data_IF_403424264261
#
_entry.id   IF_403424264261
#
_cell.length_a   1.000
_cell.length_b   1.000
_cell.length_c   1.000
_cell.angle_alpha   90.00
_cell.angle_beta   90.00
_cell.angle_gamma   90.00
#
_symmetry.space_group_name_H-M   'P 1'
#
loop_
_entity.id
_entity.type
_entity.pdbx_description
1 polymer ?
#
# COMPACT_ATOMS: atom_id res chain seq x y z
N UNK A 1 -16.23 19.87 2.23
CA UNK A 1 -16.14 18.57 1.96
C UNK A 1 -16.41 18.21 0.43
N UNK A 2 -17.69 18.99 -0.18
CA UNK A 2 -17.85 19.14 -1.78
C UNK A 2 -16.92 18.69 -2.61
N UNK A 3 -15.89 19.68 -2.34
CA UNK A 3 -14.74 20.58 -3.37
C UNK A 3 -13.87 19.03 -3.53
N UNK A 4 -13.18 18.73 -1.96
CA UNK A 4 -12.33 17.42 -1.95
C UNK A 4 -12.84 16.26 -2.53
N UNK A 5 -14.56 16.13 -2.44
CA UNK A 5 -14.71 14.71 -3.16
C UNK A 5 -14.72 15.03 -4.71
N UNK A 6 -15.11 16.02 -5.25
CA UNK A 6 -15.18 16.24 -6.84
C UNK A 6 -13.54 15.87 -7.05
N UNK A 7 -12.87 16.45 -6.42
CA UNK A 7 -11.14 16.58 -6.99
C UNK A 7 -10.82 15.10 -7.01
N UNK A 8 -11.09 14.36 -5.90
CA UNK A 8 -10.63 12.80 -6.26
C UNK A 8 -11.39 11.95 -7.48
N UNK A 9 -13.24 12.47 -7.33
CA UNK A 9 -13.46 11.80 -8.32
C UNK A 9 -12.82 12.20 -10.17
N UNK A 10 -12.35 13.26 -10.24
CA UNK A 10 -11.58 13.86 -11.35
C UNK A 10 -10.28 13.46 -11.39
N UNK A 11 -9.40 13.05 -10.58
CA UNK A 11 -8.25 12.45 -10.44
C UNK A 11 -8.33 11.20 -10.97
N UNK A 12 -9.23 10.56 -10.29
CA UNK A 12 -9.53 8.74 -10.95
C UNK A 12 -10.07 8.59 -12.04
N UNK A 13 -11.05 9.45 -12.98
CA UNK A 13 -11.35 9.83 -13.90
C UNK A 13 -9.74 10.17 -15.20
N UNK A 14 -9.52 10.61 -14.75
CA UNK A 14 -8.18 11.06 -15.28
C UNK A 14 -7.59 9.98 -15.48
N UNK A 15 -7.62 9.46 -14.39
CA UNK A 15 -6.13 8.10 -14.31
C UNK A 15 -6.53 6.76 -15.20
N UNK A 16 -8.42 6.70 -14.61
CA UNK A 16 -8.89 5.85 -15.76
C UNK A 16 -8.94 5.65 -17.16
N UNK A 17 -9.02 7.05 -17.76
CA UNK A 17 -8.53 7.54 -18.80
C UNK A 17 -7.69 7.09 -19.47
N UNK A 18 -6.30 7.89 -18.72
CA UNK A 18 -5.20 8.00 -19.41
C UNK A 18 -4.18 7.15 -19.15
N UNK A 19 -4.26 5.87 -17.96
CA UNK A 19 -3.90 4.67 -17.91
C UNK A 19 -4.27 3.75 -17.27
N UNK A 20 -5.12 3.16 -18.38
CA UNK A 20 -6.02 2.35 -17.87
C UNK A 20 -5.65 0.75 -17.65
N UNK A 21 -4.42 0.57 -18.41
CA UNK A 21 -3.76 -0.50 -18.39
C UNK A 21 -2.75 -0.41 -16.54
N UNK A 22 -2.54 0.60 -16.51
CA UNK A 22 -1.37 0.16 -14.96
C UNK A 22 -2.47 0.27 -13.49
N UNK A 23 -3.95 0.77 -14.15
CA UNK A 23 -4.99 0.56 -13.27
C UNK A 23 -5.12 -0.68 -12.90
N UNK A 24 -6.02 -1.35 -14.39
CA UNK A 24 -6.19 -2.94 -14.58
C UNK A 24 -4.74 -3.70 -13.90
N UNK A 25 -4.08 -3.77 -14.35
CA UNK A 25 -2.92 -4.61 -13.65
C UNK A 25 -2.54 -4.46 -11.67
N UNK A 26 -2.62 -2.95 -11.65
CA UNK A 26 -2.55 -3.10 -10.26
C UNK A 26 -3.60 -3.45 -9.24
N UNK A 27 -4.55 -3.31 -9.70
CA UNK A 27 -6.31 -4.12 -9.83
C UNK A 27 -5.72 -5.84 -9.83
N UNK A 28 -6.15 -6.42 -10.69
CA UNK A 28 -5.49 -7.69 -11.10
C UNK A 28 -4.38 -7.96 -9.91
N UNK A 29 -3.29 -7.71 -9.81
CA UNK A 29 -2.68 -8.39 -8.52
C UNK A 29 -2.69 -8.05 -7.27
N UNK A 30 -3.28 -6.99 -7.09
CA UNK A 30 -3.98 -6.90 -5.72
C UNK A 30 -5.26 -7.92 -5.18
N UNK A 31 -5.95 -8.85 -6.31
CA UNK A 31 -7.27 -9.00 -6.28
C UNK A 31 -6.79 -10.64 -6.28
N UNK A 32 -5.63 -11.05 -7.20
CA UNK A 32 -4.30 -12.64 -6.88
C UNK A 32 -4.04 -12.47 -5.59
N UNK A 33 -3.13 -11.73 -5.17
CA UNK A 33 -2.45 -11.69 -3.93
C UNK A 33 -3.73 -11.84 -2.85
N UNK A 34 -4.74 -10.97 -2.73
CA UNK A 34 -5.76 -11.13 -1.42
C UNK A 34 -6.49 -12.48 -1.36
N UNK A 35 -6.83 -13.21 -2.73
CA UNK A 35 -7.37 -14.30 -2.96
C UNK A 35 -6.55 -15.72 -3.09
N UNK A 36 -5.50 -14.90 -3.38
CA UNK A 36 -4.05 -16.91 -3.28
C UNK A 36 -3.87 -17.29 -1.88
N UNK A 37 -4.38 -16.17 -0.42
CA UNK A 37 -4.05 -17.52 0.89
C UNK A 37 -5.50 -18.22 0.93
N UNK A 38 -6.66 -18.20 0.47
CA UNK A 38 -7.39 -18.56 0.79
C UNK A 38 -7.33 -19.88 -0.22
N UNK A 39 -7.04 -20.00 -1.96
CA UNK A 39 -6.82 -20.82 -2.08
C UNK A 39 -5.89 -22.25 -1.45
N UNK A 40 -4.45 -21.44 -0.86
CA UNK A 40 -3.73 -22.46 0.11
C UNK A 40 -4.30 -22.78 1.10
N UNK A 41 -5.48 -22.58 1.80
CA UNK A 41 -5.75 -22.67 2.76
C UNK A 41 -6.92 -24.00 2.56
N UNK A 42 -7.70 -24.16 1.27
CA UNK A 42 -8.33 -25.01 0.62
C UNK A 42 -7.98 -26.20 0.78
N UNK A 43 -6.42 -26.24 0.06
CA UNK A 43 -5.72 -26.97 -0.91
C UNK A 43 -4.83 -27.72 0.87
N UNK A 44 -4.88 -27.41 1.32
CA UNK A 44 -4.10 -27.20 2.96
C UNK A 44 -4.82 -28.53 3.63
N UNK A 45 -6.58 -28.26 3.41
CA UNK A 45 -7.25 -28.87 4.25
C UNK A 45 -7.59 -30.23 3.43
N UNK A 46 -7.94 -30.20 2.05
CA UNK A 46 -7.54 -31.81 1.72
C UNK A 46 -6.35 -32.44 2.11
N UNK A 47 -5.48 -31.85 1.61
CA UNK A 47 -4.28 -32.43 2.22
C UNK A 47 -3.91 -33.03 3.66
N UNK A 48 -4.70 -32.22 4.45
CA UNK A 48 -4.86 -32.87 5.87
C UNK A 48 -5.51 -34.25 6.22
N UNK A 49 -7.12 -33.95 5.63
CA UNK A 49 -8.14 -34.56 5.13
C UNK A 49 -7.92 -36.08 4.82
N UNK A 50 -6.89 -36.48 3.66
CA UNK A 50 -6.15 -37.39 3.07
C UNK A 50 -5.37 -37.69 3.56
N UNK A 51 -4.66 -37.11 4.66
CA UNK A 51 -3.02 -37.51 5.25
C UNK A 51 -4.03 -38.74 6.69
N UNK A 52 -4.98 -38.10 7.61
CA UNK A 52 -5.89 -38.29 8.20
C UNK A 52 -6.76 -39.70 7.71
N UNK A 53 -7.38 -40.09 6.54
CA UNK A 53 -7.57 -41.19 6.42
C UNK A 53 -6.51 -42.07 5.25
N UNK A 54 -4.76 -41.63 5.43
CA UNK A 54 -3.77 -42.81 5.08
C UNK A 54 -3.92 -42.56 3.87
N UNK A 55 -4.29 -42.10 2.57
CA UNK A 55 -3.91 -42.28 1.23
C UNK A 55 -3.45 -41.62 0.72
N UNK A 56 -2.16 -42.62 0.89
CA UNK A 56 -0.58 -41.68 0.56
C UNK A 56 -0.89 -41.26 -1.22
N UNK A 57 -1.27 -42.02 -1.90
CA UNK A 57 -1.67 -41.47 -3.50
C UNK A 57 -2.13 -40.47 -3.34
N UNK A 58 -3.30 -39.72 -3.20
CA UNK A 58 -4.08 -38.91 -3.19
C UNK A 58 -3.31 -37.78 -2.55
N UNK A 59 -2.48 -37.88 -1.53
CA UNK A 59 -2.12 -36.89 -0.44
C UNK A 59 -0.78 -36.18 -1.43
N UNK A 60 0.38 -37.30 -2.04
CA UNK A 60 1.37 -36.84 -2.54
C UNK A 60 0.30 -35.89 -4.11
N UNK A 61 -0.56 -36.12 -4.94
CA UNK A 61 -1.18 -35.59 -5.73
C UNK A 61 -1.63 -34.09 -5.35
N UNK A 62 -2.20 -34.36 -4.21
CA UNK A 62 -2.91 -32.96 -3.75
C UNK A 62 -1.58 -31.75 -3.10
N UNK A 63 -0.44 -32.43 -2.68
CA UNK A 63 0.84 -32.00 -2.69
C UNK A 63 1.50 -31.32 -3.65
N UNK A 64 1.79 -32.25 -4.86
CA UNK A 64 2.00 -32.15 -6.32
C UNK A 64 1.21 -30.77 -6.49
N UNK A 65 -0.11 -30.99 -6.37
CA UNK A 65 -1.23 -29.59 -7.28
C UNK A 65 -0.65 -28.40 -6.29
N UNK A 66 -0.44 -28.06 -4.71
CA UNK A 66 -0.21 -27.60 -4.11
C UNK A 66 1.19 -26.64 -4.70
N UNK A 67 2.02 -27.36 -4.88
CA UNK A 67 3.38 -26.41 -5.15
C UNK A 67 3.26 -26.02 -6.62
N UNK A 68 2.66 -26.82 -7.52
CA UNK A 68 2.43 -26.40 -8.55
C UNK A 68 1.86 -25.25 -9.06
N UNK A 69 0.73 -25.04 -7.90
CA UNK A 69 -0.50 -23.90 -8.13
C UNK A 69 0.51 -22.52 -7.22
N UNK A 70 0.82 -22.87 -6.30
CA UNK A 70 2.35 -21.50 -5.50
C UNK A 70 2.78 -21.43 -6.68
N UNK A 71 3.99 -22.05 -7.59
CA UNK A 71 4.80 -21.86 -8.20
C UNK A 71 3.97 -21.12 -9.52
N UNK A 72 3.30 -21.57 -10.09
CA UNK A 72 2.45 -20.76 -10.94
C UNK A 72 1.63 -19.50 -10.56
N UNK A 73 1.55 -19.27 -9.45
CA UNK A 73 0.80 -18.18 -9.19
C UNK A 73 1.61 -16.81 -8.67
N UNK A 74 3.22 -17.59 -8.21
CA UNK A 74 4.45 -16.87 -7.98
C UNK A 74 5.01 -16.36 -9.21
N UNK A 75 4.83 -17.34 -10.82
CA UNK A 75 5.17 -16.78 -11.51
C UNK A 75 4.20 -15.67 -12.54
N UNK A 76 2.78 -15.78 -12.32
CA UNK A 76 1.80 -15.10 -12.64
C UNK A 76 2.00 -13.12 -12.15
N UNK A 77 2.32 -13.58 -10.67
CA UNK A 77 2.06 -12.54 -9.74
C UNK A 77 3.26 -11.53 -9.87
N UNK A 78 4.80 -12.05 -10.55
CA UNK A 78 6.01 -11.67 -10.85
C UNK A 78 6.12 -10.92 -12.23
N UNK A 79 5.14 -11.43 -13.21
CA UNK A 79 4.92 -11.20 -14.06
C UNK A 79 3.86 -9.63 -14.44
N UNK A 80 2.75 -9.88 -13.55
CA UNK A 80 1.83 -8.37 -12.97
C UNK A 80 3.39 -7.71 -12.68
N UNK A 81 3.51 -7.60 -11.59
CA UNK A 81 4.80 -6.46 -10.79
C UNK A 81 5.25 -5.87 -11.93
N UNK A 82 6.02 -6.75 -12.96
CA UNK A 82 6.72 -6.09 -14.17
C UNK A 82 5.64 -5.37 -14.62
N UNK A 83 4.70 -5.91 -15.30
CA UNK A 83 3.90 -5.22 -16.14
C UNK A 83 3.42 -3.69 -15.44
N UNK A 84 2.54 -3.73 -14.16
CA UNK A 84 2.47 -2.27 -13.36
C UNK A 84 3.71 -1.85 -13.49
N UNK A 85 5.05 -2.03 -12.93
CA UNK A 85 6.08 -1.49 -12.61
C UNK A 85 6.38 -0.42 -14.08
N UNK A 86 6.56 -1.23 -15.21
CA UNK A 86 6.14 -0.42 -16.68
C UNK A 86 5.60 0.69 -16.56
N UNK A 87 3.90 0.68 -16.46
CA UNK A 87 3.18 0.80 -16.98
C UNK A 87 3.36 2.49 -15.84
N UNK A 88 3.72 2.38 -14.64
CA UNK A 88 4.16 3.47 -13.96
C UNK A 88 4.76 4.06 -14.17
N UNK A 89 6.19 3.60 -14.65
CA UNK A 89 7.42 4.46 -15.28
C UNK A 89 6.48 5.02 -16.58
N UNK A 90 5.87 4.72 -17.02
CA UNK A 90 5.09 5.06 -18.51
C UNK A 90 4.37 6.59 -18.34
N UNK A 91 3.48 5.89 -17.26
CA UNK A 91 2.41 7.35 -16.16
C UNK A 91 3.29 8.18 -15.72
N UNK A 92 4.14 8.49 -15.23
CA UNK A 92 5.04 9.23 -14.83
C UNK A 92 5.57 10.04 -15.74
N UNK A 93 5.88 9.42 -17.04
CA UNK A 93 6.57 9.99 -18.23
C UNK A 93 4.94 11.22 -18.84
N UNK A 94 4.51 10.54 -18.93
CA UNK A 94 2.96 10.90 -19.04
C UNK A 94 2.76 12.60 -18.23
N UNK A 95 2.54 12.03 -17.26
CA UNK A 95 2.17 13.02 -15.82
C UNK A 95 3.10 14.61 -16.16
N UNK A 96 5.04 14.41 -16.71
CA UNK A 96 5.51 15.22 -16.42
C UNK A 96 5.05 15.74 -17.81
N UNK A 97 4.97 15.49 -18.87
CA UNK A 97 5.04 15.56 -20.15
C UNK A 97 3.27 16.80 -19.77
N UNK A 98 2.67 16.40 -19.04
CA UNK A 98 1.14 17.11 -19.59
C UNK A 98 1.40 18.24 -18.11
N UNK A 99 2.50 17.92 -17.45
CA UNK A 99 3.07 19.45 -16.82
C UNK A 99 3.39 20.65 -17.65
N UNK A 100 4.43 20.06 -18.65
CA UNK A 100 5.14 21.00 -19.32
C UNK A 100 4.23 21.22 -20.47
N UNK A 101 3.14 20.55 -21.04
CA UNK A 101 2.24 21.31 -22.07
C UNK A 101 1.56 22.35 -21.16
N UNK A 102 1.09 22.19 -20.18
CA UNK A 102 0.47 23.12 -19.31
C UNK A 102 1.30 24.39 -18.95
N UNK A 103 2.26 24.02 -18.75
CA UNK A 103 3.69 24.97 -18.66
C UNK A 103 3.88 25.68 -20.09
N UNK A 104 3.96 25.07 -21.25
CA UNK A 104 3.84 25.92 -22.19
C UNK A 104 3.24 26.69 -22.38
N UNK A 105 1.51 26.53 -22.41
CA UNK A 105 0.28 27.05 -22.64
C UNK A 105 -0.13 28.42 -22.18
N UNK A 106 0.68 28.80 -20.56
CA UNK A 106 0.76 30.08 -19.90
C UNK A 106 1.44 30.85 -20.67
N UNK A 107 0.96 32.58 -20.07
CA UNK A 107 1.42 33.63 -20.51
C UNK A 107 3.01 33.73 -19.47
N UNK A 108 3.73 33.88 -20.27
CA UNK A 108 5.16 34.32 -19.65
C UNK A 108 4.92 35.43 -18.72
N UNK A 109 3.57 36.00 -18.61
CA UNK A 109 3.69 37.14 -17.38
C UNK A 109 3.57 36.07 -15.94
N UNK A 110 2.73 35.08 -16.38
CA UNK A 110 2.01 34.13 -14.99
C UNK A 110 2.87 33.34 -15.01
N UNK A 111 3.95 32.70 -15.93
CA UNK A 111 4.92 31.79 -15.48
C UNK A 111 5.93 32.12 -15.00
N UNK A 112 6.45 33.46 -15.16
CA UNK A 112 7.20 33.96 -14.31
C UNK A 112 7.09 34.59 -13.04
N UNK A 113 5.50 34.34 -12.30
CA UNK A 113 4.86 34.98 -11.77
C UNK A 113 5.68 33.85 -10.27
N UNK A 114 6.08 34.99 -9.24
CA UNK A 114 6.69 34.06 -7.51
C UNK A 114 5.48 33.20 -7.52
N UNK A 115 4.09 33.80 -7.44
CA UNK A 115 2.83 32.95 -6.96
C UNK A 115 2.66 31.77 -7.62
N UNK A 116 3.13 31.61 -8.85
CA UNK A 116 2.93 30.54 -9.69
C UNK A 116 4.10 29.03 -9.81
N UNK A 117 5.82 30.44 -9.26
CA UNK A 117 6.56 29.46 -9.32
C UNK A 117 6.62 28.71 -8.41
N UNK A 118 6.39 29.15 -6.92
CA UNK A 118 6.17 28.70 -5.46
C UNK A 118 5.00 27.32 -5.22
N UNK A 119 3.90 27.77 -6.11
CA UNK A 119 2.60 26.65 -6.49
C UNK A 119 3.15 25.08 -6.48
N UNK A 120 4.37 25.59 -7.92
CA UNK A 120 5.00 24.74 -8.66
C UNK A 120 5.78 23.73 -8.04
N UNK A 121 6.75 24.62 -7.11
CA UNK A 121 7.35 24.43 -6.42
C UNK A 121 7.07 23.21 -5.14
N UNK A 122 6.02 23.69 -4.71
CA UNK A 122 5.25 23.32 -3.61
C UNK A 122 4.78 21.61 -4.34
N UNK A 123 4.19 21.39 -5.46
CA UNK A 123 3.58 20.20 -6.18
C UNK A 123 4.52 19.87 -6.43
N UNK A 124 6.24 20.24 -6.66
CA UNK A 124 7.43 18.95 -7.20
C UNK A 124 7.65 18.32 -5.85
N UNK A 125 7.75 19.00 -5.05
CA UNK A 125 8.24 18.66 -3.40
C UNK A 125 7.42 17.84 -3.17
N UNK A 126 5.94 18.05 -3.09
CA UNK A 126 5.27 17.14 -2.26
C UNK A 126 5.16 15.74 -3.33
N UNK A 127 5.45 15.82 -4.50
CA UNK A 127 5.37 14.61 -5.20
C UNK A 127 6.55 13.79 -5.04
N UNK A 128 7.74 14.76 -4.92
CA UNK A 128 8.78 13.62 -4.54
C UNK A 128 9.29 13.35 -3.14
N UNK A 129 8.53 13.96 -2.18
CA UNK A 129 8.79 13.23 -0.52
C UNK A 129 7.70 12.87 0.05
N UNK A 130 6.43 13.33 -0.59
CA UNK A 130 5.31 12.40 0.42
C UNK A 130 4.66 11.61 -0.30
N UNK A 131 4.87 10.62 -1.49
CA UNK A 131 4.83 10.13 -2.14
C UNK A 131 2.72 10.73 -2.80
N UNK A 132 2.68 11.92 -2.39
CA UNK A 132 1.28 12.69 -2.52
C UNK A 132 1.27 13.09 -3.75
N UNK A 133 1.19 12.04 -4.96
CA UNK A 133 1.09 12.06 -6.58
C UNK A 133 -0.21 11.04 -6.44
N UNK A 134 -0.18 11.31 -7.80
CA UNK A 134 -1.64 10.19 -8.76
C UNK A 134 -1.80 8.92 -8.02
N UNK A 135 0.07 8.28 -7.76
CA UNK A 135 -0.11 7.21 -7.05
C UNK A 135 -0.29 6.68 -5.68
N UNK A 136 -0.68 7.72 -4.77
CA UNK A 136 -1.25 8.19 -3.87
C UNK A 136 -2.68 7.30 -4.31
N UNK A 137 -3.50 7.86 -4.74
CA UNK A 137 -4.80 7.05 -5.75
C UNK A 137 -4.49 6.06 -5.51
N UNK A 138 -4.28 5.36 -6.23
CA UNK A 138 -3.66 3.90 -7.01
C UNK A 138 -3.43 3.34 -5.90
N UNK A 139 -2.63 3.21 -4.51
CA UNK A 139 -2.50 2.77 -3.72
C UNK A 139 -3.76 2.73 -2.83
N UNK A 140 -4.56 3.38 -2.91
CA UNK A 140 -5.98 3.70 -2.12
C UNK A 140 -6.92 2.74 -2.83
N UNK A 141 -6.63 3.19 -4.14
CA UNK A 141 -7.47 1.99 -4.93
C UNK A 141 -7.31 0.43 -4.51
N UNK A 142 -5.95 -0.26 -4.33
CA UNK A 142 -5.24 -1.49 -4.18
C UNK A 142 -5.70 -1.60 -2.59
N UNK A 143 -5.78 -0.70 -1.41
CA UNK A 143 -6.11 -0.82 -0.46
C UNK A 143 -7.94 -1.73 -0.70
N UNK A 144 -8.54 -1.29 -1.21
CA UNK A 144 -10.11 -0.77 -1.22
C UNK A 144 -10.10 -2.14 -1.63
N UNK A 145 -9.87 -2.06 -2.83
CA UNK A 145 -10.17 -3.81 -3.74
C UNK A 145 -9.44 -4.68 -2.48
N UNK A 146 -8.19 -4.98 -2.22
CA UNK A 146 -7.52 -5.78 -1.49
C UNK A 146 -8.40 -6.42 -0.12
N UNK A 147 -8.71 -5.02 0.66
CA UNK A 147 -9.72 -5.36 1.51
C UNK A 147 -11.45 -5.88 1.54
N UNK A 148 -11.97 -5.38 -0.21
CA UNK A 148 -13.17 -5.95 -0.30
C UNK A 148 -13.05 -7.64 -0.70
N UNK A 149 -11.85 -7.95 -1.64
CA UNK A 149 -11.89 -9.13 -2.19
C UNK A 149 -11.32 -9.85 -0.51
N UNK A 150 -10.73 -9.63 0.57
CA UNK A 150 -10.61 -10.75 1.52
C UNK A 150 -11.60 -10.57 2.50
N UNK A 151 -12.49 -9.57 2.54
CA UNK A 151 -13.35 -9.39 3.24
C UNK A 151 -14.60 -10.27 2.41
N UNK A 152 -14.96 -9.98 1.12
CA UNK A 152 -15.58 -11.61 0.58
C UNK A 152 -15.30 -12.98 0.77
N UNK A 153 -14.06 -13.08 0.31
CA UNK A 153 -13.54 -14.41 0.77
C UNK A 153 -13.64 -15.23 1.91
N UNK A 154 -13.20 -14.18 3.02
CA UNK A 154 -13.43 -14.72 4.71
C UNK A 154 -15.46 -14.99 4.91
N UNK A 155 -16.15 -13.97 4.79
CA UNK A 155 -17.23 -13.88 4.52
C UNK A 155 -17.73 -15.94 3.75
N UNK A 156 -17.45 -15.51 2.69
CA UNK A 156 -17.96 -17.16 2.04
C UNK A 156 -16.88 -18.46 2.90
N UNK A 157 -16.13 -17.96 3.11
CA UNK A 157 -15.52 -19.01 4.47
C UNK A 157 -16.12 -19.50 5.72
N UNK A 158 -16.75 -18.22 6.37
CA UNK A 158 -17.50 -18.07 7.29
C UNK A 158 -18.84 -18.80 7.07
N UNK A 159 -19.45 -18.28 5.86
CA UNK A 159 -20.41 -19.30 5.59
C UNK A 159 -20.49 -20.09 5.61
N UNK A 160 -19.73 -20.87 4.62
CA UNK A 160 -19.42 -22.20 4.14
C UNK A 160 -19.26 -23.45 5.52
N UNK A 161 -18.73 -22.77 6.67
CA UNK A 161 -18.39 -23.24 7.54
C UNK A 161 -20.00 -23.37 8.79
N UNK A 162 -20.51 -22.59 8.92
CA UNK A 162 -21.69 -22.14 9.53
C UNK A 162 -22.75 -22.80 9.28
N UNK A 163 -22.60 -23.16 7.56
CA UNK A 163 -23.91 -24.14 7.05
C UNK A 163 -23.26 -25.44 7.63
N UNK A 164 -22.41 -26.13 7.41
CA UNK A 164 -22.03 -27.52 8.11
C UNK A 164 -22.09 -27.50 9.72
N UNK A 165 -21.75 -26.39 10.01
CA UNK A 165 -22.33 -26.56 11.38
C UNK A 165 -23.78 -26.59 11.79
N UNK A 166 -24.56 -26.21 11.07
CA UNK A 166 -26.20 -25.66 11.40
C UNK A 166 -26.70 -27.43 10.54
N UNK A 167 -26.03 -27.93 9.74
CA UNK A 167 -26.55 -29.07 9.37
C UNK A 167 -25.96 -30.64 10.44
N UNK A 168 -25.26 -30.41 11.02
CA UNK A 168 -24.40 -31.55 12.08
C UNK A 168 -25.57 -31.60 13.39
N UNK A 169 -25.86 -30.38 13.85
CA UNK A 169 -26.50 -30.04 14.93
C UNK A 169 -25.86 -30.02 16.62
N UNK A 170 -24.63 -30.16 15.99
CA UNK A 170 -23.74 -30.03 17.34
C UNK A 170 -23.58 -28.24 17.85
N UNK A 171 -24.22 -28.09 19.13
CA UNK A 171 -24.21 -26.68 19.47
C UNK A 171 -22.43 -26.18 19.84
N UNK A 172 -21.80 -26.86 20.37
CA UNK A 172 -20.97 -26.84 21.07
C UNK A 172 -19.38 -25.88 20.06
N UNK A 173 -19.85 -26.18 19.05
CA UNK A 173 -18.91 -25.93 17.71
C UNK A 173 -19.23 -24.50 17.77
N UNK A 174 -20.54 -24.00 17.10
CA UNK A 174 -21.09 -22.37 17.00
C UNK A 174 -20.34 -21.28 18.09
N UNK A 175 -20.44 -21.56 19.74
CA UNK A 175 -19.66 -20.87 20.38
C UNK A 175 -18.49 -20.31 19.98
N UNK A 176 -17.38 -21.27 19.90
CA UNK A 176 -15.94 -21.51 19.35
C UNK A 176 -15.89 -21.00 18.24
N UNK A 177 -17.03 -20.68 16.92
CA UNK A 177 -17.00 -20.42 15.93
C UNK A 177 -17.56 -18.33 16.24
N UNK A 178 -17.95 -18.17 16.91
CA UNK A 178 -18.20 -16.80 17.28
C UNK A 178 -17.22 -16.31 17.96
N UNK A 179 -16.67 -16.80 18.56
CA UNK A 179 -15.36 -16.16 19.33
C UNK A 179 -14.13 -16.10 18.41
N UNK A 180 -13.59 -17.11 17.70
CA UNK A 180 -12.98 -17.09 16.53
C UNK A 180 -13.47 -15.39 15.80
N UNK A 181 -14.96 -15.78 15.45
CA UNK A 181 -14.63 -14.29 14.09
C UNK A 181 -14.79 -13.10 14.92
N UNK A 182 -15.46 -13.16 16.28
CA UNK A 182 -15.45 -11.72 17.27
C UNK A 182 -13.29 -11.51 17.15
N UNK A 183 -13.04 -12.41 17.40
CA UNK A 183 -11.24 -12.26 17.52
C UNK A 183 -10.63 -12.07 16.14
N UNK A 184 -11.19 -12.30 14.65
CA UNK A 184 -10.65 -11.86 13.68
C UNK A 184 -11.11 -10.38 13.14
N UNK A 185 -12.33 -9.89 13.57
CA UNK A 185 -13.21 -8.73 13.69
C UNK A 185 -12.34 -7.62 14.52
N UNK A 186 -11.58 -8.13 15.18
CA UNK A 186 -11.18 -7.06 16.46
C UNK A 186 -9.56 -6.79 15.96
N UNK A 187 -8.86 -8.05 14.68
CA UNK A 187 -7.90 -8.19 14.52
C UNK A 187 -7.22 -7.16 13.33
N UNK A 188 -8.85 -6.65 12.38
CA UNK A 188 -8.88 -5.75 11.44
C UNK A 188 -9.48 -4.88 12.00
N UNK A 189 -10.07 -4.59 12.95
CA UNK A 189 -10.18 -3.34 13.29
C UNK A 189 -8.68 -2.70 13.86
N UNK A 190 -7.66 -3.21 14.00
CA UNK A 190 -6.46 -3.43 15.06
C UNK A 190 -5.58 -2.28 13.66
N UNK A 191 -5.75 -3.08 12.50
CA UNK A 191 -4.79 -2.84 11.85
C UNK A 191 -5.73 -1.84 10.93
N UNK A 192 -6.49 -1.84 10.84
CA UNK A 192 -7.11 -0.28 10.12
C UNK A 192 -6.89 1.29 10.84
N UNK A 193 -6.67 0.82 12.64
CA UNK A 193 -6.38 1.29 13.19
C UNK A 193 -4.96 2.30 13.41
N UNK A 194 -3.94 1.42 12.83
CA UNK A 194 -2.80 1.15 12.53
C UNK A 194 -2.17 1.67 11.39
N UNK A 195 -3.06 1.20 10.24
CA UNK A 195 -3.24 2.32 8.68
C UNK A 195 -3.31 3.75 9.29
N UNK A 196 -4.24 4.24 9.81
CA UNK A 196 -4.66 5.63 10.22
C UNK A 196 -3.76 6.37 10.65
N UNK A 197 -3.34 5.66 11.77
CA UNK A 197 -1.94 6.02 12.46
C UNK A 197 -0.82 6.60 11.20
N UNK A 198 -0.49 5.58 10.25
CA UNK A 198 0.59 5.78 9.76
C UNK A 198 0.68 7.14 8.79
N UNK A 199 -0.84 7.37 8.00
CA UNK A 199 -1.41 8.16 7.76
C UNK A 199 -1.45 9.70 8.02
N UNK A 200 -1.40 9.42 9.30
CA UNK A 200 -1.42 10.85 10.10
C UNK A 200 -0.37 10.96 10.54
N UNK A 201 0.81 10.45 11.03
CA UNK A 201 2.17 10.76 11.40
C UNK A 201 2.43 11.07 9.86
N UNK A 202 2.42 10.45 8.75
CA UNK A 202 2.84 10.89 7.43
C UNK A 202 2.90 12.21 7.48
N UNK A 203 1.21 12.59 7.48
CA UNK A 203 0.81 14.13 7.16
C UNK A 203 1.61 14.83 8.44
N UNK A 204 1.56 14.79 9.54
CA UNK A 204 2.26 15.45 10.80
C UNK A 204 3.98 15.56 10.36
N UNK A 205 4.28 14.68 9.46
CA UNK A 205 5.92 14.51 9.03
C UNK A 205 6.39 15.44 8.10
N UNK A 206 5.06 15.71 6.73
CA UNK A 206 4.93 16.56 5.86
C UNK A 206 5.19 18.12 6.22
N UNK A 207 4.37 18.05 7.09
CA UNK A 207 4.01 19.76 7.59
C UNK A 207 5.17 20.24 8.70
N UNK A 208 5.95 19.45 9.13
CA UNK A 208 7.24 19.57 9.73
C UNK A 208 8.65 19.79 8.88
N UNK A 209 8.26 19.12 7.70
CA UNK A 209 9.71 19.10 6.63
C UNK A 209 9.40 20.14 5.66
N UNK A 210 8.35 20.65 5.36
CA UNK A 210 8.31 21.53 4.48
C UNK A 210 9.21 22.78 4.54
N UNK A 211 9.07 23.41 5.27
CA UNK A 211 10.07 24.60 5.54
C UNK A 211 11.21 24.56 5.75
N UNK A 212 11.88 23.39 6.12
CA UNK A 212 13.09 23.11 5.61
C UNK A 212 13.29 22.81 4.21
N UNK A 213 12.35 22.12 3.72
CA UNK A 213 12.77 21.61 2.14
C UNK A 213 12.94 22.77 1.07
N UNK A 214 11.87 23.82 1.77
CA UNK A 214 11.72 25.47 1.06
C UNK A 214 13.62 25.98 0.94
N UNK A 215 13.67 25.98 2.64
CA UNK A 215 15.55 26.59 2.50
C UNK A 215 16.50 25.35 1.30
N UNK A 216 16.34 24.19 2.04
CA UNK A 216 17.68 23.36 1.14
C UNK A 216 17.08 23.53 -0.19
N UNK A 217 16.05 23.40 -1.01
CA UNK A 217 15.50 23.85 -2.17
C UNK A 217 16.42 24.81 -2.66
N UNK A 218 15.83 26.37 -1.86
CA UNK A 218 16.64 27.21 -2.48
C UNK A 218 18.01 27.72 -2.44
N UNK A 219 18.73 27.25 -0.93
CA UNK A 219 20.05 27.15 -1.38
C UNK A 219 20.52 26.12 -2.69
N UNK A 220 20.33 24.70 -2.48
CA UNK A 220 21.09 24.10 -3.90
C UNK A 220 20.44 24.67 -5.29
N UNK A 221 19.34 25.63 -5.77
CA UNK A 221 19.28 25.80 -6.55
C UNK A 221 19.62 27.30 -7.32
N UNK A 222 19.34 28.24 -6.17
CA UNK A 222 19.96 29.15 -5.98
C UNK A 222 21.41 29.63 -6.48
N UNK A 223 21.73 28.93 -5.24
CA UNK A 223 23.53 29.44 -4.49
C UNK A 223 24.03 28.10 -5.26
N UNK A 224 23.67 26.99 -5.48
CA UNK A 224 25.09 25.87 -5.88
C UNK A 224 24.81 25.60 -7.39
N UNK A 225 23.69 25.62 -8.05
CA UNK A 225 23.42 25.41 -9.15
C UNK A 225 23.78 26.69 -10.54
N UNK A 226 23.94 28.11 -9.80
CA UNK A 226 23.66 28.70 -10.80
C UNK A 226 25.34 29.79 -10.37
N UNK A 227 25.66 29.92 -11.67
CA UNK A 227 27.09 30.23 -12.05
C UNK A 227 27.45 31.88 -11.18
N UNK A 228 26.64 32.69 -11.75
CA UNK A 228 26.66 34.16 -11.05
C UNK A 228 26.53 33.98 -9.32
N UNK A 229 26.02 33.13 -8.81
CA UNK A 229 25.45 33.02 -7.44
C UNK A 229 26.62 32.96 -6.94
N UNK A 230 27.47 31.74 -7.49
CA UNK A 230 28.50 31.03 -6.96
C UNK A 230 29.41 32.07 -6.61
N UNK A 231 29.49 32.89 -7.87
CA UNK A 231 30.77 34.15 -7.89
C UNK A 231 30.83 34.72 -6.67
N UNK A 232 29.66 35.07 -6.45
CA UNK A 232 29.00 36.48 -5.16
C UNK A 232 29.42 35.79 -4.02
N UNK A 233 28.91 34.29 -3.69
CA UNK A 233 29.29 33.35 -2.44
C UNK A 233 30.59 33.22 -2.18
N UNK A 234 31.59 33.65 -3.33
CA UNK A 234 32.89 33.27 -3.09
C UNK A 234 34.07 34.86 -2.84
N UNK A 235 33.29 35.63 -3.35
CA UNK A 235 33.72 37.22 -3.41
C UNK A 235 33.43 37.87 -1.97
N UNK A 236 32.17 37.11 -1.23
CA UNK A 236 31.92 37.32 0.25
C UNK A 236 32.16 36.75 1.28
N UNK A 237 32.68 35.67 0.88
CA UNK A 237 33.00 34.97 1.73
C UNK A 237 32.20 33.83 2.30
N UNK A 238 30.99 34.00 1.82
CA UNK A 238 29.66 33.47 2.59
C UNK A 238 29.36 31.80 2.27
N UNK A 239 30.67 31.11 1.96
CA UNK A 239 30.53 29.67 1.86
C UNK A 239 30.29 29.08 3.03
N UNK A 240 30.76 28.89 4.39
CA UNK A 240 30.72 28.66 5.17
C UNK A 240 29.19 28.76 6.04
N UNK A 241 28.75 29.81 5.54
CA UNK A 241 27.44 30.26 6.28
C UNK A 241 26.11 29.63 5.66
N UNK A 242 26.24 29.50 4.29
CA UNK A 242 25.45 28.78 3.13
C UNK A 242 26.01 27.32 3.68
N UNK A 243 26.92 26.55 3.61
CA UNK A 243 26.72 25.07 4.00
C UNK A 243 26.35 25.08 5.19
N UNK A 244 26.41 25.90 5.97
CA UNK A 244 25.91 25.67 7.54
C UNK A 244 24.00 25.69 7.68
N UNK A 245 23.70 26.40 6.90
CA UNK A 245 22.26 26.49 6.87
C UNK A 245 21.87 25.41 6.02
N UNK A 246 22.29 24.85 4.82
CA UNK A 246 21.62 23.45 3.99
C UNK A 246 22.09 22.54 5.08
N UNK A 247 23.27 21.99 5.62
CA UNK A 247 23.17 21.03 6.98
C UNK A 247 22.42 21.11 7.73
N UNK A 248 22.02 22.35 8.39
CA UNK A 248 21.11 22.88 9.62
C UNK A 248 19.78 21.79 9.12
N UNK A 249 19.10 22.33 7.64
CA UNK A 249 18.24 22.38 6.91
C UNK A 249 18.12 20.60 6.74
N UNK A 250 18.89 19.66 6.35
CA UNK A 250 18.68 18.80 5.72
C UNK A 250 18.92 17.90 7.50
N UNK A 251 19.99 18.13 8.56
CA UNK A 251 19.49 17.31 9.44
C UNK A 251 18.37 17.13 9.71
N UNK A 252 17.70 18.63 10.20
CA UNK A 252 16.41 18.58 10.12
C UNK A 252 15.40 17.92 9.88
N UNK A 253 15.43 17.61 8.35
CA UNK A 253 14.54 17.01 7.26
C UNK A 253 14.95 15.53 7.94
N UNK A 254 16.20 14.97 8.42
CA UNK A 254 16.34 13.51 8.41
C UNK A 254 15.74 13.05 10.05
N UNK A 255 15.85 14.36 10.62
CA UNK A 255 15.48 13.94 12.00
C UNK A 255 14.02 13.60 12.24
N UNK A 256 13.38 14.48 10.97
CA UNK A 256 11.56 13.80 11.46
C UNK A 256 11.48 12.80 10.53
N UNK A 257 12.22 12.65 9.14
CA UNK A 257 12.01 11.24 8.65
C UNK A 257 12.36 10.37 9.07
N UNK A 258 13.52 9.93 10.12
CA UNK A 258 14.04 9.01 10.90
C UNK A 258 12.93 8.81 11.80
N UNK A 259 12.38 9.68 12.19
CA UNK A 259 11.56 9.19 13.26
C UNK A 259 9.94 9.24 12.89
N UNK A 260 9.51 9.39 11.25
CA UNK A 260 8.68 9.11 10.71
C UNK A 260 8.63 7.93 10.38
N UNK A 261 9.70 7.36 9.91
CA UNK A 261 10.44 5.67 9.22
C UNK A 261 10.19 4.70 10.66
N UNK A 262 10.55 4.74 12.11
CA UNK A 262 10.41 3.95 12.87
C UNK A 262 8.96 4.25 13.27
N UNK A 263 7.95 4.94 13.29
CA UNK A 263 6.85 5.01 13.34
C UNK A 263 6.09 4.30 12.30
N UNK A 264 6.13 4.11 10.95
CA UNK A 264 5.66 3.49 9.77
C UNK A 264 6.16 1.97 10.12
N UNK A 265 7.47 1.69 9.97
CA UNK A 265 8.08 0.21 10.86
C UNK A 265 6.91 -0.55 11.89
N UNK A 266 6.88 0.36 13.01
CA UNK A 266 6.22 0.14 14.42
C UNK A 266 5.04 -0.51 13.76
N UNK A 267 4.34 0.27 13.16
CA UNK A 267 3.18 0.46 12.81
C UNK A 267 2.78 -0.87 11.89
N UNK A 268 3.79 -1.27 10.50
CA UNK A 268 3.33 -2.47 9.34
C UNK A 268 4.03 -3.67 10.59
N UNK A 269 4.90 -3.43 11.33
CA UNK A 269 5.02 -4.65 11.85
C UNK A 269 3.47 -5.04 12.52
N UNK A 270 2.90 -4.42 13.46
CA UNK A 270 1.76 -4.44 14.07
C UNK A 270 0.71 -4.98 12.72
N UNK A 271 0.58 -3.98 11.49
CA UNK A 271 -0.19 -5.02 10.53
C UNK A 271 0.07 -6.13 9.88
N UNK A 272 1.09 -6.26 9.69
CA UNK A 272 1.68 -7.98 9.62
C UNK A 272 1.75 -8.83 10.53
N UNK A 273 2.14 -8.62 11.93
CA UNK A 273 1.86 -9.53 12.74
C UNK A 273 0.40 -9.66 12.67
N UNK A 274 -0.83 -8.42 12.79
CA UNK A 274 -2.47 -8.98 12.66
C UNK A 274 -2.68 -9.61 11.39
N UNK A 275 -2.31 -9.67 10.56
CA UNK A 275 -2.23 -9.89 9.32
C UNK A 275 -2.31 -12.04 9.49
N UNK A 276 -0.77 -12.28 9.79
CA UNK A 276 -0.56 -13.86 10.18
C UNK A 276 -1.64 -14.14 11.40
N UNK A 277 -1.60 -13.31 12.55
CA UNK A 277 -2.82 -13.95 13.66
C UNK A 277 -4.26 -14.04 13.07
N UNK A 278 -4.24 -13.38 12.19
CA UNK A 278 -5.84 -13.42 11.17
C UNK A 278 -5.93 -14.87 10.91
N UNK A 279 -4.85 -15.44 9.79
CA UNK A 279 -4.44 -16.75 8.89
C UNK A 279 -4.67 -17.61 9.96
N UNK A 280 -3.63 -17.32 10.91
CA UNK A 280 -3.39 -18.81 12.30
C UNK A 280 -5.07 -18.75 13.14
N UNK A 281 -5.98 -18.05 13.44
CA UNK A 281 -7.02 -17.92 13.84
C UNK A 281 -7.60 -18.90 13.02
N UNK A 282 -7.71 -18.50 11.44
CA UNK A 282 -8.89 -19.39 10.51
C UNK A 282 -8.28 -20.94 10.51
N UNK A 283 -6.88 -21.07 10.72
CA UNK A 283 -6.39 -22.22 10.40
C UNK A 283 -6.79 -23.02 11.96
N UNK A 284 -6.56 -22.56 13.03
CA UNK A 284 -7.05 -23.02 14.42
C UNK A 284 -8.59 -23.14 14.64
N UNK A 285 -9.19 -22.25 13.93
CA UNK A 285 -10.80 -22.82 13.58
C UNK A 285 -11.26 -24.16 12.87
N UNK A 286 -10.89 -24.00 12.09
CA UNK A 286 -10.68 -25.13 11.21
C UNK A 286 -10.43 -27.15 11.86
N UNK A 287 -9.02 -26.66 12.20
CA UNK A 287 -8.68 -27.67 13.15
C UNK A 287 -9.45 -28.18 14.33
N UNK A 288 -10.09 -26.94 15.57
CA UNK A 288 -11.22 -27.61 16.51
C UNK A 288 -12.47 -27.88 15.86
N UNK A 289 -12.83 -27.18 14.79
CA UNK A 289 -13.99 -27.87 13.95
C UNK A 289 -13.62 -29.13 13.54
N UNK A 290 -12.58 -29.58 13.00
CA UNK A 290 -12.26 -31.04 12.36
C UNK A 290 -12.26 -32.16 13.41
N UNK A 291 -11.87 -31.46 14.79
CA UNK A 291 -11.70 -32.33 16.07
C UNK A 291 -12.67 -32.62 16.49
N UNK A 292 -13.83 -31.45 16.23
CA UNK A 292 -14.74 -31.49 17.20
C UNK A 292 -16.14 -32.40 15.89
N UNK A 293 -15.66 -33.19 14.95
CA UNK A 293 -16.47 -33.91 14.10
C UNK A 293 -17.29 -33.36 13.19
N UNK A 294 -16.99 -32.01 13.41
CA UNK A 294 -18.37 -30.95 12.88
C UNK A 294 -18.16 -30.47 11.13
N UNK A 295 -16.95 -30.56 10.62
CA UNK A 295 -16.32 -30.63 9.46
C UNK A 295 -15.16 -31.70 8.84
N UNK A 296 -15.75 -33.10 7.66
CA UNK A 296 -14.91 -33.46 7.19
C UNK A 296 -14.20 -32.74 6.37
N UNK A 297 -12.80 -32.19 7.00
CA UNK A 297 -11.88 -31.31 6.11
C UNK A 297 -11.70 -31.67 4.75
#
# INVERSE_FOLDING_TARGET
MSKVKSLYIRTLSLLIRKAPKMVIYSVALTVITAFFPYVNIILSSKLIDELIHSRFHVLLLYAGILVISDFMIGVILSQLQKKTASESECFLTFQTGLLAERAASISYEIFCSNEYQNRRRELDELSDETGASLFSIIDLIKRIVGFSVSFIAASIAILSALSTILHNKKMSGMEAFIWLSAANVLLVIVSMISSWRIQTSKKHAEDRILPNYKIKWYLDREYLRFKKTAKEIRIFNQEPKVLKLFEEANNQINTVKDGLEKTVLRQNIIIDGTKQLSVLSIYITFAVMALLGNITV
#
